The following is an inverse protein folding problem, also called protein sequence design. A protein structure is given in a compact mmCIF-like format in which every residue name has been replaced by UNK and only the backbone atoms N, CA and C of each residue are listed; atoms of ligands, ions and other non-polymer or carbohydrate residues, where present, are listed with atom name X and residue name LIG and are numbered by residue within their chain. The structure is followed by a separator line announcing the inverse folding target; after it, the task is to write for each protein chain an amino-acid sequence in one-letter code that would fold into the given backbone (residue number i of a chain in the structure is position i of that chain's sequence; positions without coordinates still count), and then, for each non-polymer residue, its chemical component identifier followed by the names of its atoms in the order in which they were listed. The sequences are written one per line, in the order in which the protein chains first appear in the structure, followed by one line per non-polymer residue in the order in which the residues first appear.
data_IF_920484735701
#
_entry.id   IF_920484735701
#
_cell.length_a   1.000
_cell.length_b   1.000
_cell.length_c   1.000
_cell.angle_alpha   90.00
_cell.angle_beta   90.00
_cell.angle_gamma   90.00
#
_symmetry.space_group_name_H-M   'P 1'
#
loop_
_entity.id
_entity.type
_entity.pdbx_description
1 polymer ?
#
# COMPACT_ATOMS: atom_id res chain seq x y z
N UNK A 1 10.54 -19.10 -31.55
CA UNK A 1 9.20 -19.28 -31.31
C UNK A 1 8.99 -20.39 -29.77
N UNK A 2 9.57 -20.91 -29.62
CA UNK A 2 9.99 -21.61 -28.70
C UNK A 2 9.68 -20.91 -27.01
N UNK A 3 10.55 -20.02 -27.03
CA UNK A 3 11.25 -18.94 -26.11
C UNK A 3 9.95 -18.16 -25.39
N UNK A 4 8.88 -17.91 -26.74
CA UNK A 4 7.91 -17.35 -26.16
C UNK A 4 6.65 -18.15 -25.30
N UNK A 5 7.26 -19.71 -25.80
CA UNK A 5 6.00 -20.21 -25.30
C UNK A 5 6.38 -20.52 -24.36
N UNK A 6 7.53 -20.95 -23.75
CA UNK A 6 8.15 -20.82 -22.92
C UNK A 6 7.58 -19.99 -21.34
N UNK A 7 8.05 -18.86 -21.91
CA UNK A 7 7.20 -17.22 -20.82
C UNK A 7 5.65 -17.67 -20.88
N UNK A 8 5.19 -18.02 -21.90
CA UNK A 8 3.65 -17.67 -21.80
C UNK A 8 3.19 -19.37 -21.06
N UNK A 9 3.92 -20.30 -20.87
CA UNK A 9 3.34 -21.53 -19.92
C UNK A 9 3.83 -21.08 -18.72
N UNK A 10 5.24 -20.78 -18.10
CA UNK A 10 5.51 -20.11 -17.12
C UNK A 10 4.24 -19.05 -16.70
N UNK A 11 3.99 -18.16 -17.37
CA UNK A 11 3.22 -16.72 -16.59
C UNK A 11 1.77 -17.78 -16.61
N UNK A 12 1.16 -18.95 -17.11
CA UNK A 12 0.29 -19.35 -16.90
C UNK A 12 0.02 -20.66 -15.65
N UNK A 13 0.99 -20.72 -15.59
CA UNK A 13 0.85 -22.13 -14.32
C UNK A 13 0.46 -21.92 -13.42
N UNK A 14 0.68 -20.26 -12.87
CA UNK A 14 0.56 -20.14 -11.45
C UNK A 14 -0.59 -19.17 -11.08
N UNK A 15 -1.79 -18.91 -12.26
CA UNK A 15 -2.52 -17.85 -11.61
C UNK A 15 -2.77 -18.01 -10.24
N UNK A 16 -3.36 -18.24 -9.48
CA UNK A 16 -3.67 -18.46 -7.83
C UNK A 16 -2.77 -17.62 -7.21
N UNK A 17 -0.64 -17.64 -7.54
CA UNK A 17 0.03 -16.77 -7.44
C UNK A 17 -0.15 -14.99 -7.30
N UNK A 18 -0.58 -15.06 -8.38
CA UNK A 18 -1.17 -13.75 -9.21
C UNK A 18 -1.88 -12.95 -8.33
N UNK A 19 -3.19 -13.92 -8.17
CA UNK A 19 -4.00 -13.62 -7.59
C UNK A 19 -4.05 -13.05 -5.80
N UNK A 20 -3.35 -14.31 -5.33
CA UNK A 20 -3.01 -13.70 -4.14
C UNK A 20 -2.21 -12.71 -4.06
N UNK A 21 -0.93 -12.36 -4.89
CA UNK A 21 -0.34 -10.84 -4.74
C UNK A 21 -1.18 -10.13 -4.90
N UNK A 22 -2.28 -10.09 -5.58
CA UNK A 22 -2.77 -8.56 -6.11
C UNK A 22 -4.03 -8.51 -5.28
N UNK A 23 -4.34 -9.58 -4.20
CA UNK A 23 -5.23 -9.33 -3.33
C UNK A 23 -4.28 -9.04 -1.80
N UNK A 24 -3.23 -9.47 -1.66
CA UNK A 24 -2.34 -8.88 -0.41
C UNK A 24 -1.64 -7.43 -0.85
N UNK A 25 -1.38 -7.29 -2.12
CA UNK A 25 -1.29 -5.84 -2.23
C UNK A 25 -2.13 -4.93 -2.19
N UNK A 26 -3.78 -5.26 -2.60
CA UNK A 26 -4.86 -4.62 -2.41
C UNK A 26 -5.27 -4.38 -0.59
N UNK A 27 -5.11 -5.30 -0.33
CA UNK A 27 -5.28 -5.29 1.54
C UNK A 27 -4.42 -4.50 2.58
N UNK A 28 -3.17 -4.25 2.09
CA UNK A 28 -1.86 -3.13 2.23
C UNK A 28 -2.40 -2.08 2.19
N UNK A 29 -2.84 -1.35 0.89
CA UNK A 29 -3.09 -0.35 -0.27
C UNK A 29 -4.37 -0.03 0.64
N UNK A 30 -5.27 -0.83 0.80
CA UNK A 30 -6.28 -0.38 1.43
C UNK A 30 -6.87 0.33 2.57
N UNK A 31 -5.66 -0.32 3.42
CA UNK A 31 -5.26 -0.57 5.03
C UNK A 31 -5.02 1.12 4.89
N UNK A 32 -3.47 1.20 3.78
CA UNK A 32 -2.65 2.55 4.42
C UNK A 32 -3.14 3.77 4.04
N UNK A 33 -4.41 3.59 2.48
CA UNK A 33 -4.88 4.60 2.53
C UNK A 33 -5.93 5.22 3.52
N UNK A 34 -6.77 3.75 3.90
CA UNK A 34 -7.61 4.23 4.87
C UNK A 34 -7.14 5.00 6.28
N UNK A 35 -6.20 4.20 6.78
CA UNK A 35 -5.30 5.30 7.77
C UNK A 35 -4.98 6.70 7.58
N UNK A 36 -4.43 6.64 6.41
CA UNK A 36 -3.99 8.10 6.26
C UNK A 36 -4.99 9.09 6.07
N UNK A 37 -6.10 8.77 5.33
CA UNK A 37 -7.34 9.50 5.26
C UNK A 37 -7.95 10.05 6.33
N UNK A 38 -8.24 8.78 7.74
CA UNK A 38 -8.93 9.01 8.68
C UNK A 38 -7.66 9.87 9.56
N UNK A 39 -6.30 9.83 9.74
CA UNK A 39 -5.39 10.98 10.18
C UNK A 39 -5.49 12.22 9.51
N UNK A 40 -6.35 12.51 8.35
CA UNK A 40 -6.48 13.27 7.66
C UNK A 40 -4.59 13.97 6.61
N UNK A 41 -3.66 13.11 6.40
CA UNK A 41 -2.86 12.99 5.80
C UNK A 41 -2.59 12.92 4.89
N UNK A 42 -2.96 14.15 3.65
CA UNK A 42 -3.00 14.24 2.54
C UNK A 42 -1.85 14.01 1.80
N UNK A 43 -0.66 14.43 2.30
CA UNK A 43 0.89 13.88 1.59
C UNK A 43 1.06 12.62 1.02
N UNK A 44 0.65 11.72 2.80
CA UNK A 44 1.03 10.42 2.48
C UNK A 44 -0.56 9.36 1.66
N UNK A 45 -1.62 10.38 2.07
CA UNK A 45 -2.43 9.76 1.17
C UNK A 45 -2.05 9.50 -0.49
N UNK A 46 -1.63 10.66 -1.42
CA UNK A 46 -1.31 11.25 -2.46
C UNK A 46 0.14 9.86 -2.32
N UNK A 47 0.99 10.14 -1.56
CA UNK A 47 2.39 9.05 -1.69
C UNK A 47 1.92 8.23 -1.96
N UNK A 48 0.82 7.38 -1.28
CA UNK A 48 0.33 5.80 -1.52
C UNK A 48 -0.59 5.44 -2.85
N UNK A 49 -0.91 6.45 -3.08
CA UNK A 49 -1.36 6.47 -4.26
C UNK A 49 -0.79 6.24 -5.47
N UNK A 50 -0.05 7.43 -5.17
CA UNK A 50 1.11 7.64 -7.07
C UNK A 50 2.07 6.47 -6.67
N UNK A 51 2.83 6.44 -6.10
CA UNK A 51 3.80 4.90 -5.94
C UNK A 51 3.14 3.58 -4.90
N UNK A 52 3.13 2.72 -6.42
CA UNK A 52 2.74 1.01 -6.52
C UNK A 52 4.00 0.59 -6.28
N UNK A 53 4.28 0.51 -4.75
CA UNK A 53 5.50 -0.42 -4.08
C UNK A 53 5.25 -1.56 -3.65
N UNK A 54 4.26 -2.23 -4.01
CA UNK A 54 3.36 -3.45 -3.75
C UNK A 54 3.45 -3.73 -2.29
N UNK A 55 3.50 -2.68 -1.28
CA UNK A 55 3.01 -2.88 0.21
C UNK A 55 4.16 -2.19 0.80
N UNK A 56 5.19 -2.52 0.78
CA UNK A 56 6.39 -2.10 1.35
C UNK A 56 6.17 -0.30 1.84
N UNK A 57 5.81 0.16 1.17
CA UNK A 57 5.45 1.87 1.40
C UNK A 57 4.56 1.88 2.04
N UNK A 58 3.63 1.33 2.51
CA UNK A 58 2.55 1.30 3.26
C UNK A 58 2.87 0.60 4.50
N UNK A 59 3.66 -0.47 5.10
CA UNK A 59 4.33 -0.86 6.03
C UNK A 59 5.05 0.08 6.86
N UNK A 60 5.95 0.64 5.79
CA UNK A 60 7.10 2.01 6.68
C UNK A 60 5.71 2.84 7.17
N UNK A 61 4.77 3.18 6.08
CA UNK A 61 4.00 4.44 6.54
C UNK A 61 3.28 3.97 8.29
N UNK A 62 2.72 2.94 8.31
CA UNK A 62 2.26 2.27 9.22
C UNK A 62 2.84 2.24 10.99
N UNK A 63 4.27 1.71 10.34
CA UNK A 63 5.50 1.93 11.41
C UNK A 63 6.24 2.83 12.14
N UNK A 64 6.38 3.84 10.91
CA UNK A 64 7.09 5.14 11.21
C UNK A 64 6.52 6.73 11.54
N UNK A 65 5.06 5.88 10.94
CA UNK A 65 4.24 7.58 10.82
C UNK A 65 3.34 7.12 12.11
N UNK A 66 2.66 6.63 12.11
CA UNK A 66 1.41 6.28 13.62
C UNK A 66 1.82 6.59 14.60
N UNK A 67 3.23 5.88 14.81
CA UNK A 67 3.28 6.23 16.24
C UNK A 67 4.05 7.43 16.79
N UNK A 68 4.35 8.84 15.63
CA UNK A 68 4.37 9.83 16.15
C UNK A 68 3.36 11.41 16.17
N UNK A 69 2.15 10.64 15.71
CA UNK A 69 1.27 11.58 16.05
C UNK A 69 0.34 11.41 17.26
N UNK A 70 1.10 11.90 18.26
CA UNK A 70 0.63 12.98 19.53
C UNK A 70 -0.64 14.17 18.49
N UNK A 71 -1.50 14.29 18.37
CA UNK A 71 -2.00 15.29 18.00
C UNK A 71 -2.09 16.13 19.54
N UNK A 72 -0.68 17.25 18.90
CA UNK A 72 -1.14 18.46 19.92
C UNK A 72 -2.49 19.04 19.47
N UNK A 73 -3.33 18.77 20.60
CA UNK A 73 -4.20 19.64 20.84
C UNK A 73 -3.81 21.13 21.09
N UNK A 74 -3.89 21.57 19.76
CA UNK A 74 -4.11 23.31 19.72
C UNK A 74 -4.99 23.57 20.50
N UNK A 75 -5.11 23.97 22.41
CA UNK A 75 -5.98 24.05 22.66
C UNK A 75 -6.00 26.03 22.54
N UNK A 76 -6.69 26.08 21.38
CA UNK A 76 -7.21 27.64 21.06
C UNK A 76 -8.00 28.32 22.51
N UNK A 77 -7.07 28.39 23.52
CA UNK A 77 -7.61 29.47 24.36
C UNK A 77 -8.29 30.67 23.76
N UNK A 78 -9.66 30.60 23.38
CA UNK A 78 -10.13 32.31 23.49
C UNK A 78 -10.21 32.57 24.79
#
# INVERSE_FOLDING_TARGET
MESIQLLSNWAGEHPIFIALTIVWTLVWKGFALWRSAELRQKYWFIAILLINTLGILEIIYLFLVVKNYKVEVIEQSE
#
